data_IF_651777115415
#
_entry.id   IF_651777115415
#
_cell.length_a   1.000
_cell.length_b   1.000
_cell.length_c   1.000
_cell.angle_alpha   90.00
_cell.angle_beta   90.00
_cell.angle_gamma   90.00
#
_symmetry.space_group_name_H-M   'P 1'
#
loop_
_entity.id
_entity.type
_entity.pdbx_description
1 polymer ?
#
# COMPACT_ATOMS: atom_id res chain seq x y z
N UNK A 1 11.65 -19.18 -3.76
CA UNK A 1 12.52 -20.51 -2.72
C UNK A 1 12.81 -19.06 -1.79
N UNK A 2 12.35 -18.51 -1.19
CA UNK A 2 12.72 -17.52 -0.22
C UNK A 2 12.58 -17.81 1.23
N UNK A 3 12.14 -18.88 2.02
CA UNK A 3 11.90 -19.49 2.87
C UNK A 3 13.04 -20.03 3.24
N UNK A 4 13.90 -21.15 2.49
CA UNK A 4 15.57 -21.03 3.01
C UNK A 4 16.51 -20.08 3.35
N UNK A 5 16.43 -18.87 2.29
CA UNK A 5 17.24 -17.88 2.92
C UNK A 5 17.06 -17.05 4.33
N UNK A 6 15.58 -17.16 4.96
CA UNK A 6 15.41 -16.55 5.79
C UNK A 6 16.08 -17.72 7.12
N UNK A 7 16.11 -19.10 6.75
CA UNK A 7 16.01 -19.88 7.71
C UNK A 7 17.82 -20.07 7.63
N UNK A 8 18.61 -19.87 6.93
CA UNK A 8 19.87 -19.95 6.59
C UNK A 8 20.07 -18.38 7.43
N UNK A 9 19.62 -17.43 7.10
CA UNK A 9 20.11 -15.83 8.18
C UNK A 9 19.83 -16.02 9.77
N UNK A 10 18.98 -16.49 10.05
CA UNK A 10 18.08 -16.75 11.47
C UNK A 10 19.24 -17.46 12.10
N UNK A 11 19.37 -19.03 11.19
CA UNK A 11 20.40 -19.75 11.73
C UNK A 11 22.29 -19.39 11.64
N UNK A 12 22.76 -18.28 10.86
CA UNK A 12 23.28 -17.73 11.28
C UNK A 12 23.77 -16.86 12.51
N UNK A 13 22.63 -16.03 12.44
CA UNK A 13 22.77 -15.23 13.57
C UNK A 13 22.31 -16.00 14.93
N UNK A 14 21.87 -16.63 15.00
CA UNK A 14 21.59 -17.64 16.40
C UNK A 14 23.23 -18.51 16.37
N UNK A 15 23.79 -18.52 15.44
CA UNK A 15 24.88 -18.89 15.61
C UNK A 15 26.36 -18.17 16.36
N UNK A 16 26.34 -16.80 15.48
CA UNK A 16 27.13 -15.61 16.06
C UNK A 16 26.89 -15.40 17.43
N UNK A 17 25.40 -15.64 17.71
CA UNK A 17 25.17 -14.98 19.23
C UNK A 17 25.92 -15.98 20.10
N UNK A 18 25.56 -17.36 19.69
CA UNK A 18 26.20 -18.05 20.83
C UNK A 18 27.39 -18.59 20.63
N UNK A 19 28.77 -17.90 19.15
CA UNK A 19 29.85 -18.17 19.54
C UNK A 19 30.04 -16.49 20.11
N UNK A 20 29.54 -16.02 20.97
CA UNK A 20 29.84 -14.70 21.98
C UNK A 20 30.09 -13.83 21.19
N UNK A 21 30.32 -13.34 19.89
CA UNK A 21 30.21 -11.76 18.77
C UNK A 21 28.78 -11.35 18.99
N UNK A 22 29.03 -10.22 18.70
CA UNK A 22 27.93 -9.13 18.42
C UNK A 22 27.54 -9.44 16.90
N UNK A 23 26.55 -9.89 16.60
CA UNK A 23 26.38 -9.88 15.29
C UNK A 23 26.65 -8.82 14.24
N UNK A 24 27.40 -8.64 13.16
CA UNK A 24 28.04 -7.47 12.54
C UNK A 24 26.19 -6.80 12.12
N UNK A 25 26.11 -5.62 11.58
CA UNK A 25 25.03 -4.95 11.23
C UNK A 25 25.13 -5.45 9.79
N UNK A 26 25.47 -5.98 9.22
CA UNK A 26 25.53 -7.01 7.76
C UNK A 26 24.90 -8.01 7.95
N UNK A 27 24.54 -9.00 8.61
CA UNK A 27 23.99 -9.59 8.94
C UNK A 27 23.01 -9.62 9.52
N UNK A 28 22.65 -9.20 10.01
CA UNK A 28 21.56 -8.36 10.64
C UNK A 28 20.47 -7.62 9.56
N UNK A 29 21.22 -7.08 8.59
CA UNK A 29 20.86 -6.05 7.16
C UNK A 29 20.64 -7.69 6.35
N UNK A 30 21.28 -8.45 6.09
CA UNK A 30 20.64 -9.61 4.91
C UNK A 30 19.46 -10.42 6.21
N UNK A 31 19.46 -10.57 7.02
CA UNK A 31 18.42 -11.40 8.17
C UNK A 31 17.18 -10.41 8.14
N UNK A 32 16.90 -9.16 7.99
CA UNK A 32 15.83 -7.87 7.86
C UNK A 32 15.83 -8.15 6.54
N UNK A 33 16.36 -8.14 5.30
CA UNK A 33 16.12 -8.42 3.74
C UNK A 33 15.37 -9.83 3.76
N UNK A 34 16.14 -10.71 4.20
CA UNK A 34 15.24 -11.78 3.58
C UNK A 34 13.61 -12.33 4.97
N UNK A 35 13.85 -11.26 5.58
CA UNK A 35 12.46 -11.17 6.51
C UNK A 35 11.12 -10.11 5.63
N UNK A 36 11.79 -9.50 5.05
CA UNK A 36 11.59 -8.67 3.79
C UNK A 36 10.51 -9.31 2.48
N UNK A 37 11.72 -10.37 2.25
CA UNK A 37 11.04 -11.46 1.22
C UNK A 37 10.20 -12.66 1.55
N UNK A 38 10.15 -12.49 2.93
CA UNK A 38 9.25 -13.55 3.97
C UNK A 38 8.02 -13.05 4.36
N UNK A 39 7.61 -11.41 4.58
CA UNK A 39 6.46 -11.45 4.61
C UNK A 39 6.68 -11.30 6.70
N UNK A 40 7.90 -11.68 7.71
CA UNK A 40 8.21 -11.94 8.65
C UNK A 40 8.33 -10.55 9.43
N UNK A 41 7.18 -9.53 10.06
CA UNK A 41 7.55 -8.53 10.14
C UNK A 41 7.51 -8.81 11.53
N UNK A 42 7.50 -8.96 12.39
CA UNK A 42 7.62 -9.49 13.58
C UNK A 42 8.90 -9.89 14.62
N UNK A 43 9.83 -10.76 13.51
CA UNK A 43 10.75 -10.74 13.76
C UNK A 43 11.60 -10.02 13.44
N UNK A 44 11.28 -8.93 12.44
CA UNK A 44 11.85 -7.87 11.47
C UNK A 44 12.19 -6.76 12.63
N UNK A 45 11.11 -6.99 13.52
CA UNK A 45 11.06 -5.62 14.29
C UNK A 45 11.53 -5.99 15.25
N UNK A 46 11.83 -7.20 15.90
CA UNK A 46 12.79 -7.91 16.89
C UNK A 46 14.47 -8.11 16.81
N UNK A 47 14.85 -8.52 14.85
CA UNK A 47 15.89 -8.05 14.67
C UNK A 47 16.45 -6.45 15.06
N UNK A 48 15.69 -5.80 14.29
CA UNK A 48 15.92 -4.17 14.48
C UNK A 48 16.00 -3.57 16.17
N UNK A 49 14.60 -4.42 17.13
CA UNK A 49 15.38 -4.01 18.58
C UNK A 49 16.75 -4.52 19.00
N UNK A 50 16.99 -6.02 18.53
CA UNK A 50 17.68 -6.54 19.07
C UNK A 50 19.58 -5.39 18.50
N UNK A 51 19.38 -5.16 17.51
CA UNK A 51 20.60 -4.05 16.82
C UNK A 51 20.53 -2.85 18.01
N UNK A 52 19.45 -1.98 18.22
CA UNK A 52 19.30 -1.37 19.01
C UNK A 52 19.68 -1.27 20.70
N UNK A 53 19.40 -2.50 20.87
CA UNK A 53 19.99 -3.00 22.44
C UNK A 53 21.50 -3.71 22.47
N UNK A 54 22.33 -3.88 20.95
CA UNK A 54 23.39 -3.96 21.24
C UNK A 54 24.76 -3.11 20.95
N UNK A 55 23.88 -1.55 20.53
CA UNK A 55 24.26 -0.22 20.37
C UNK A 55 25.05 -0.22 18.92
N UNK A 56 24.21 -1.00 17.96
CA UNK A 56 24.53 -1.25 16.45
C UNK A 56 23.84 0.22 16.02
N UNK A 57 24.05 1.20 15.62
CA UNK A 57 22.82 2.30 14.73
C UNK A 57 22.43 1.62 13.63
N UNK A 58 20.86 1.01 13.24
CA UNK A 58 20.55 0.68 12.48
C UNK A 58 20.98 1.29 11.74
N UNK A 59 20.98 0.98 10.43
CA UNK A 59 21.47 2.34 9.28
C UNK A 59 20.45 2.07 8.68
N UNK A 60 20.25 3.11 7.47
CA UNK A 60 19.06 3.29 6.98
C UNK A 60 18.89 1.98 6.04
N UNK A 61 19.48 1.70 5.81
CA UNK A 61 18.73 0.02 5.32
C UNK A 61 18.29 -0.65 5.82
N UNK A 62 18.75 -0.99 7.13
CA UNK A 62 18.42 -1.78 8.32
C UNK A 62 17.03 -1.54 8.58
N UNK A 63 16.66 -0.01 8.42
CA UNK A 63 15.18 0.51 8.71
C UNK A 63 14.36 0.84 7.42
N UNK A 64 14.62 0.95 6.25
CA UNK A 64 14.38 0.59 5.28
C UNK A 64 13.81 -1.14 4.94
N UNK A 65 14.80 -1.74 4.89
CA UNK A 65 14.19 -3.38 4.72
C UNK A 65 13.15 -3.90 5.95
N UNK A 66 12.92 -3.44 7.01
CA UNK A 66 12.25 -3.97 8.36
C UNK A 66 11.12 -3.13 7.61
N UNK A 67 10.90 -1.69 6.96
CA UNK A 67 9.74 -1.21 6.94
C UNK A 67 9.01 -2.50 5.70
N UNK A 68 10.01 -2.32 4.69
CA UNK A 68 9.60 -3.19 3.54
C UNK A 68 9.03 -4.45 4.16
N UNK A 69 9.91 -5.32 5.09
CA UNK A 69 9.18 -6.39 5.46
C UNK A 69 7.27 -5.95 6.56
N UNK A 70 7.50 -5.15 7.07
CA UNK A 70 6.10 -4.78 8.09
C UNK A 70 5.37 -4.19 6.49
N UNK A 71 5.74 -3.90 5.32
CA UNK A 71 4.52 -3.62 4.35
C UNK A 71 4.05 -5.18 3.82
N UNK A 72 5.32 -5.71 3.22
CA UNK A 72 4.86 -6.96 2.63
C UNK A 72 3.90 -7.92 4.10
N UNK A 73 4.21 -8.04 4.76
CA UNK A 73 3.10 -8.68 6.08
C UNK A 73 1.91 -7.94 6.46
N UNK A 74 1.80 -6.60 5.75
CA UNK A 74 0.51 -5.60 6.24
C UNK A 74 -0.01 -5.32 7.65
N UNK A 75 1.16 -5.16 8.08
CA UNK A 75 1.62 -4.31 9.59
C UNK A 75 1.74 -3.54 9.95
N UNK A 76 0.47 -2.26 9.38
CA UNK A 76 0.70 -0.78 9.51
C UNK A 76 1.48 -0.42 11.06
N UNK A 77 1.19 -1.10 12.28
CA UNK A 77 1.84 -0.95 13.23
C UNK A 77 2.96 -0.78 13.22
N UNK A 78 3.70 -1.84 12.91
CA UNK A 78 5.58 -2.14 12.93
C UNK A 78 5.69 -1.02 12.25
N UNK A 79 5.42 -0.73 10.58
CA UNK A 79 6.03 0.09 9.60
C UNK A 79 5.96 1.31 11.13
N UNK A 80 4.79 2.36 10.94
CA UNK A 80 4.87 2.91 11.92
C UNK A 80 5.60 3.18 13.07
N UNK A 81 6.08 2.12 14.04
CA UNK A 81 6.50 2.14 15.15
C UNK A 81 8.22 2.50 14.35
N UNK A 82 8.30 1.98 13.35
CA UNK A 82 9.84 2.18 12.54
C UNK A 82 10.05 3.47 11.93
N UNK A 83 9.25 4.54 11.74
CA UNK A 83 9.00 5.50 11.21
C UNK A 83 9.34 6.06 12.35
N UNK A 84 8.41 6.03 13.83
CA UNK A 84 9.09 6.88 15.24
C UNK A 84 10.06 6.53 15.67
N UNK A 85 10.97 5.84 15.26
CA UNK A 85 12.27 4.98 15.56
C UNK A 85 13.03 6.04 15.04
N UNK A 86 13.20 5.76 13.63
CA UNK A 86 14.26 6.30 12.88
C UNK A 86 13.81 8.18 13.37
N UNK A 87 12.67 9.08 13.65
CA UNK A 87 12.47 9.82 13.89
C UNK A 87 13.67 10.29 15.27
N UNK A 88 13.31 9.32 16.31
CA UNK A 88 14.04 9.24 17.52
C UNK A 88 15.53 9.42 17.92
N UNK A 89 16.20 8.78 16.18
CA UNK A 89 17.08 8.34 15.85
C UNK A 89 18.01 9.81 15.37
N UNK A 90 17.40 11.19 15.31
CA UNK A 90 17.57 12.13 14.62
C UNK A 90 17.65 12.38 12.91
N UNK A 91 16.65 11.34 12.54
CA UNK A 91 16.71 10.61 11.15
C UNK A 91 15.13 11.42 10.76
N UNK A 92 14.61 12.22 9.45
CA UNK A 92 13.69 12.42 8.95
C UNK A 92 13.45 11.32 8.35
N UNK A 93 12.27 10.66 7.95
CA UNK A 93 11.88 9.94 7.76
C UNK A 93 11.47 10.69 6.03
N UNK A 94 11.87 9.33 4.80
CA UNK A 94 11.46 10.66 3.61
C UNK A 94 10.32 9.76 3.15
N UNK A 95 9.57 10.31 1.98
CA UNK A 95 8.56 10.08 0.97
C UNK A 95 8.77 8.46 1.06
N UNK A 96 9.67 7.35 0.39
CA UNK A 96 9.60 5.85 0.55
C UNK A 96 9.29 5.63 1.97
N UNK A 97 10.21 6.31 3.27
CA UNK A 97 9.70 6.05 4.76
C UNK A 97 8.11 5.88 4.74
N UNK A 98 7.20 7.01 4.48
CA UNK A 98 5.91 7.32 4.42
C UNK A 98 5.22 6.24 3.38
N UNK A 99 5.50 6.00 2.40
CA UNK A 99 4.82 5.32 1.25
C UNK A 99 5.30 3.62 2.06
N UNK A 100 5.95 3.02 2.19
CA UNK A 100 5.98 2.08 3.44
C UNK A 100 5.07 1.63 4.11
N UNK A 101 4.50 2.88 4.91
CA UNK A 101 3.60 2.73 5.99
C UNK A 101 2.18 3.04 5.40
N UNK A 102 1.58 3.04 4.54
CA UNK A 102 0.88 3.43 3.44
C UNK A 102 0.69 2.17 2.77
N UNK A 103 1.69 1.65 2.43
CA UNK A 103 1.43 -0.08 1.55
C UNK A 103 1.24 -0.88 2.37
N UNK A 104 1.87 -0.50 3.99
CA UNK A 104 1.37 -1.49 4.85
C UNK A 104 -0.38 -1.43 5.03
N UNK A 105 -0.75 -0.12 5.50
CA UNK A 105 -2.38 0.09 5.73
C UNK A 105 -2.82 -0.20 4.24
N UNK A 106 -2.66 -0.73 2.97
CA UNK A 106 -3.20 -0.90 1.98
C UNK A 106 -3.55 -2.75 1.85
N UNK A 107 -2.90 -3.12 2.62
CA UNK A 107 -2.48 -4.47 2.47
C UNK A 107 -3.19 -5.20 3.86
N UNK A 108 -3.36 -4.36 5.24
CA UNK A 108 -4.11 -4.23 6.10
C UNK A 108 -5.69 -3.36 5.90
N UNK A 109 -5.94 -2.89 5.12
CA UNK A 109 -7.09 -2.27 4.96
C UNK A 109 -7.51 -1.44 6.01
N UNK A 110 -6.03 -0.68 6.11
CA UNK A 110 -6.30 0.72 7.62
C UNK A 110 -6.50 1.90 6.72
N UNK A 111 -7.87 2.42 6.26
CA UNK A 111 -7.72 3.59 5.47
C UNK A 111 -7.36 4.47 6.22
N UNK A 112 -7.84 4.84 7.45
CA UNK A 112 -8.17 6.04 8.52
C UNK A 112 -6.18 6.12 8.66
N UNK A 113 -5.64 5.23 9.00
CA UNK A 113 -4.37 5.21 8.77
C UNK A 113 -3.68 5.78 8.00
N UNK A 114 -3.98 5.68 6.76
CA UNK A 114 -3.16 5.76 5.38
C UNK A 114 -3.47 7.07 5.69
N UNK A 115 -4.97 7.48 5.69
CA UNK A 115 -5.19 8.98 5.53
C UNK A 115 -4.25 10.01 6.59
N UNK A 116 -4.55 9.21 8.10
CA UNK A 116 -3.40 9.96 8.92
C UNK A 116 -2.11 10.22 8.69
N UNK A 117 -1.77 9.20 7.93
CA UNK A 117 0.20 9.46 7.24
C UNK A 117 0.31 10.40 6.38
N UNK A 118 -0.95 10.74 5.22
CA UNK A 118 -0.75 11.78 4.28
C UNK A 118 -0.84 12.72 5.23
N UNK A 119 -1.66 13.26 6.33
CA UNK A 119 -1.67 14.20 6.54
C UNK A 119 -0.50 14.97 7.35
N UNK A 120 0.21 13.97 7.94
CA UNK A 120 1.13 13.96 8.74
C UNK A 120 2.61 14.37 7.97
N UNK A 121 3.04 13.78 6.71
CA UNK A 121 3.47 14.18 5.52
C UNK A 121 3.46 15.07 4.91
N UNK A 122 2.63 15.96 4.91
CA UNK A 122 2.15 17.27 4.19
C UNK A 122 2.41 18.31 5.45
N UNK A 123 1.84 17.97 6.72
CA UNK A 123 2.52 18.87 7.43
C UNK A 123 3.98 19.03 8.03
N UNK A 124 4.74 18.10 8.03
CA UNK A 124 6.18 17.70 8.02
C UNK A 124 6.82 18.28 6.45
N UNK A 125 6.21 18.89 5.37
CA UNK A 125 6.61 19.82 4.01
C UNK A 125 7.09 17.57 3.47
N UNK A 126 6.72 16.80 3.54
CA UNK A 126 7.04 15.79 2.48
C UNK A 126 5.98 15.94 1.33
N UNK A 127 6.28 16.53 0.26
CA UNK A 127 5.88 16.04 -0.88
C UNK A 127 4.96 14.32 -1.04
N UNK A 128 3.87 14.20 -1.40
CA UNK A 128 2.80 13.03 -1.51
C UNK A 128 3.63 12.54 -3.34
N UNK A 129 4.27 11.60 -3.32
CA UNK A 129 4.49 10.97 -4.77
C UNK A 129 3.30 10.75 -5.17
N UNK A 130 3.78 10.45 -7.02
CA UNK A 130 2.82 9.87 -7.69
C UNK A 130 2.19 8.00 -7.43
N UNK A 131 2.97 7.74 -6.18
CA UNK A 131 2.80 6.30 -5.90
C UNK A 131 2.10 6.62 -4.38
N UNK A 132 1.80 7.56 -3.54
CA UNK A 132 1.40 7.97 -2.61
C UNK A 132 -0.35 7.78 -2.92
N UNK A 133 -0.75 8.35 -3.78
CA UNK A 133 -2.17 8.67 -3.93
C UNK A 133 -2.93 7.72 -4.64
N UNK A 134 -2.07 6.77 -5.63
CA UNK A 134 -3.36 5.69 -5.79
C UNK A 134 -2.94 4.36 -4.93
N UNK A 135 -2.10 4.35 -3.64
CA UNK A 135 -2.03 3.73 -2.38
C UNK A 135 -3.01 4.19 -1.52
N UNK A 136 -3.09 5.19 -1.38
CA UNK A 136 -4.38 5.65 -0.61
C UNK A 136 -5.73 5.44 -1.36
N UNK A 137 -5.85 5.14 -2.81
CA UNK A 137 -6.86 4.93 -3.44
C UNK A 137 -7.79 3.85 -3.42
N UNK A 138 -6.63 2.79 -3.48
CA UNK A 138 -6.96 1.38 -2.99
C UNK A 138 -7.28 0.78 -1.35
N UNK A 139 -6.57 1.58 -0.81
CA UNK A 139 -6.90 1.71 0.66
C UNK A 139 -8.03 1.87 1.21
N UNK A 140 -8.47 3.26 0.59
CA UNK A 140 -9.76 3.68 0.84
C UNK A 140 -11.09 2.83 0.42
N UNK A 141 -10.63 2.41 -1.14
CA UNK A 141 -11.53 1.44 -1.73
C UNK A 141 -11.47 -0.36 -1.23
N UNK A 142 -10.56 -0.54 -0.51
CA UNK A 142 -10.90 -2.15 0.21
C UNK A 142 -11.32 -1.77 1.79
N UNK A 143 -11.51 -0.56 2.17
CA UNK A 143 -12.15 -0.21 3.25
C UNK A 143 -13.33 0.71 3.70
N UNK A 144 -14.31 -0.29 1.69
CA UNK A 144 -15.22 0.15 1.84
C UNK A 144 -16.18 1.53 2.05
N UNK A 145 -15.04 2.46 1.86
CA UNK A 145 -15.00 3.86 1.89
C UNK A 145 -15.24 4.84 0.64
N UNK A 146 -16.43 4.02 -0.26
CA UNK A 146 -16.25 4.36 -1.79
C UNK A 146 -16.68 6.26 -2.10
N UNK A 147 -17.14 7.14 -0.88
CA UNK A 147 -17.02 8.66 -0.86
C UNK A 147 -15.69 8.89 -0.86
N UNK A 148 -14.93 8.68 0.05
CA UNK A 148 -13.94 8.94 0.23
C UNK A 148 -12.73 8.96 -1.12
N UNK A 149 -12.85 8.03 -1.62
CA UNK A 149 -12.29 7.55 -2.78
C UNK A 149 -12.33 8.61 -3.88
N UNK A 150 -13.92 8.76 -3.97
CA UNK A 150 -14.04 9.61 -4.83
C UNK A 150 -13.99 10.98 -4.99
N UNK A 151 -14.01 11.66 -3.32
CA UNK A 151 -13.32 12.66 -3.15
C UNK A 151 -11.78 13.01 -3.51
N UNK A 152 -10.87 11.83 -3.07
CA UNK A 152 -9.80 11.79 -3.03
C UNK A 152 -9.44 11.98 -4.83
N UNK A 153 -10.12 10.96 -5.55
CA UNK A 153 -9.88 11.58 -7.11
C UNK A 153 -10.26 12.89 -7.44
N UNK A 154 -11.21 13.22 -7.25
CA UNK A 154 -11.87 14.44 -7.94
C UNK A 154 -10.52 15.11 -7.20
N UNK A 155 -10.34 15.46 -6.18
CA UNK A 155 -8.77 15.89 -5.78
C UNK A 155 -8.12 15.92 -6.82
N UNK A 156 -7.42 14.60 -6.89
CA UNK A 156 -6.42 14.52 -7.89
C UNK A 156 -6.72 14.78 -9.23
N UNK A 157 -7.74 14.47 -9.80
CA UNK A 157 -7.72 15.12 -10.86
C UNK A 157 -8.42 16.65 -11.27
N UNK A 158 -8.85 18.00 -10.14
CA UNK A 158 -8.46 19.26 -9.81
C UNK A 158 -6.91 19.56 -9.67
N UNK A 159 -6.34 18.97 -9.36
CA UNK A 159 -4.87 19.39 -9.10
C UNK A 159 -4.15 19.14 -10.28
N UNK A 160 -4.39 18.77 -11.75
CA UNK A 160 -3.51 18.41 -12.69
C UNK A 160 -2.65 17.52 -12.22
N UNK A 161 -2.94 16.59 -11.07
CA UNK A 161 -1.68 15.63 -10.64
C UNK A 161 -2.43 14.51 -11.63
N UNK A 162 -1.46 13.78 -12.58
CA UNK A 162 -1.92 12.49 -13.62
C UNK A 162 -2.62 11.49 -12.69
N UNK A 163 -3.59 11.28 -12.46
CA UNK A 163 -4.71 10.43 -11.87
C UNK A 163 -4.68 9.34 -12.61
N UNK A 164 -3.35 8.12 -12.71
CA UNK A 164 -3.29 7.38 -13.89
C UNK A 164 -4.33 6.51 -13.52
N UNK A 165 -4.78 5.45 -14.74
CA UNK A 165 -5.79 4.25 -14.62
C UNK A 165 -5.75 3.49 -13.53
N UNK A 166 -5.13 3.06 -12.66
CA UNK A 166 -5.28 2.58 -11.36
C UNK A 166 -5.90 3.51 -10.32
N UNK A 167 -5.59 4.82 -10.54
CA UNK A 167 -6.31 5.65 -9.50
C UNK A 167 -8.02 5.44 -9.82
N UNK A 168 -8.58 5.66 -10.76
CA UNK A 168 -9.72 5.35 -11.41
C UNK A 168 -10.30 3.79 -11.27
N UNK A 169 -9.30 2.87 -11.40
CA UNK A 169 -9.84 1.50 -11.45
C UNK A 169 -9.46 1.64 -9.92
N UNK A 170 -8.78 1.70 -8.54
CA UNK A 170 -8.99 1.70 -7.30
C UNK A 170 -10.64 2.39 -6.75
N UNK A 171 -11.54 3.61 -6.96
CA UNK A 171 -12.13 4.32 -7.41
C UNK A 171 -13.27 3.75 -7.73
N UNK A 172 -13.44 3.04 -8.88
CA UNK A 172 -14.14 1.74 -9.22
C UNK A 172 -14.48 0.58 -8.89
N UNK A 173 -13.61 0.49 -7.84
CA UNK A 173 -13.45 -1.12 -7.34
C UNK A 173 -13.88 -0.97 -6.20
N UNK A 174 -14.19 0.34 -5.37
CA UNK A 174 -15.08 0.86 -3.88
C UNK A 174 -15.90 1.19 -3.97
N UNK A 175 -16.52 1.92 -5.38
CA UNK A 175 -18.16 1.62 -5.53
C UNK A 175 -18.60 0.32 -5.55
N UNK A 176 -18.05 -0.43 -6.69
CA UNK A 176 -18.10 -1.40 -6.97
C UNK A 176 -18.37 -2.51 -6.03
N UNK A 177 -17.69 -2.60 -5.13
CA UNK A 177 -17.71 -3.23 -3.91
C UNK A 177 -18.89 -2.75 -2.85
N UNK A 178 -19.21 -1.77 -2.47
CA UNK A 178 -19.76 -1.13 -1.93
C UNK A 178 -21.28 -0.84 -2.47
N UNK A 179 -21.55 -1.38 -3.69
CA UNK A 179 -23.09 -1.80 -4.47
C UNK A 179 -23.71 -0.39 -4.68
N UNK A 180 -22.76 0.30 -5.27
CA UNK A 180 -23.43 2.19 -5.58
C UNK A 180 -23.48 1.42 -6.75
N UNK A 181 -24.21 1.77 -7.41
CA UNK A 181 -24.00 1.71 -8.99
C UNK A 181 -24.05 3.07 -9.90
N UNK A 182 -25.06 4.31 -9.24
CA UNK A 182 -24.94 5.29 -10.17
C UNK A 182 -23.42 6.09 -10.26
N UNK A 183 -22.75 5.75 -8.48
CA UNK A 183 -21.41 6.61 -8.46
C UNK A 183 -20.21 5.88 -9.58
N UNK A 184 -20.82 4.33 -9.77
CA UNK A 184 -19.48 3.51 -10.76
C UNK A 184 -20.00 4.42 -11.96
N UNK A 185 -21.45 4.14 -12.42
CA UNK A 185 -21.72 4.99 -13.89
C UNK A 185 -20.96 6.21 -13.83
N UNK A 186 -21.24 7.42 -12.95
CA UNK A 186 -20.49 8.22 -13.17
C UNK A 186 -19.19 8.50 -13.38
N UNK A 187 -18.33 7.26 -12.40
CA UNK A 187 -16.98 7.32 -12.49
C UNK A 187 -16.72 6.72 -14.10
N UNK A 188 -17.40 5.79 -14.83
CA UNK A 188 -17.27 5.98 -16.11
C UNK A 188 -17.30 6.96 -17.29
N UNK A 189 -18.25 7.74 -17.03
CA UNK A 189 -18.74 8.87 -17.75
C UNK A 189 -17.34 9.78 -17.59
N UNK A 190 -17.27 10.10 -16.32
CA UNK A 190 -15.95 10.63 -15.70
C UNK A 190 -14.51 10.65 -16.44
N UNK A 191 -14.49 9.29 -17.15
CA UNK A 191 -13.07 8.80 -17.24
C UNK A 191 -12.85 9.45 -18.86
N UNK A 192 -13.90 9.17 -19.38
CA UNK A 192 -14.29 9.71 -20.65
C UNK A 192 -13.86 10.64 -20.88
N UNK A 193 -14.57 12.33 -20.11
CA UNK A 193 -14.25 13.06 -20.09
C UNK A 193 -12.88 13.82 -19.97
N UNK A 194 -12.47 12.72 -18.97
CA UNK A 194 -10.89 13.01 -18.78
C UNK A 194 -9.51 12.39 -19.70
N UNK A 195 -9.89 12.02 -20.90
CA UNK A 195 -9.48 11.34 -21.75
C UNK A 195 -9.07 10.09 -21.20
N UNK A 196 -9.43 9.30 -20.43
CA UNK A 196 -8.89 7.77 -19.50
C UNK A 196 -9.81 6.68 -20.18
N UNK A 197 -9.55 5.75 -21.01
CA UNK A 197 -9.79 4.91 -21.42
C UNK A 197 -10.39 3.74 -20.01
N UNK A 198 -11.47 3.91 -20.27
CA UNK A 198 -12.20 2.61 -19.04
C UNK A 198 -11.12 0.86 -19.53
N UNK A 199 -11.03 0.54 -18.43
CA UNK A 199 -10.44 -1.19 -18.70
C UNK A 199 -11.62 -1.85 -18.57
N UNK A 200 -11.13 -3.05 -18.34
CA UNK A 200 -11.57 -4.18 -18.04
C UNK A 200 -12.00 -4.21 -16.34
N UNK A 201 -11.03 -3.74 -15.78
CA UNK A 201 -11.20 -3.74 -13.95
C UNK A 201 -12.49 -2.48 -13.29
N UNK A 202 -12.21 -1.55 -14.35
CA UNK A 202 -13.54 -0.54 -14.02
C UNK A 202 -15.02 -1.11 -14.89
N UNK A 203 -14.84 -1.73 -15.77
CA UNK A 203 -16.04 -2.38 -15.60
C UNK A 203 -16.78 -3.58 -14.95
N UNK A 204 -15.72 -4.13 -14.90
CA UNK A 204 -16.10 -5.38 -13.80
C UNK A 204 -16.49 -4.88 -12.04
N UNK A 205 -16.25 -3.60 -11.97
CA UNK A 205 -16.34 -3.05 -10.86
C UNK A 205 -17.88 -2.11 -11.03
N UNK A 206 -18.01 -1.67 -12.15
CA UNK A 206 -19.04 -1.37 -12.04
C UNK A 206 -20.65 -2.40 -12.50
N UNK A 207 -20.32 -3.65 -12.88
CA UNK A 207 -20.99 -4.77 -12.67
C UNK A 207 -21.44 -5.32 -11.97
N UNK A 208 -19.83 -5.59 -10.30
CA UNK A 208 -20.30 -5.90 -9.44
C UNK A 208 -21.38 -4.81 -9.02
N UNK A 209 -20.98 -3.54 -8.80
CA UNK A 209 -22.42 -3.03 -8.13
C UNK A 209 -23.72 -2.71 -8.93
N UNK A 210 -23.75 -3.23 -10.30
CA UNK A 210 -25.29 -3.87 -10.67
C UNK A 210 -25.82 -4.92 -10.33
N UNK A 211 -24.63 -5.90 -10.00
CA UNK A 211 -25.28 -7.35 -9.69
C UNK A 211 -26.17 -7.08 -8.06
N UNK A 212 -25.03 -6.09 -7.31
CA UNK A 212 -25.41 -6.31 -6.13
C UNK A 212 -26.89 -4.92 -6.12
N UNK A 213 -26.97 -4.12 -6.97
CA UNK A 213 -28.06 -3.80 -6.95
C UNK A 213 -29.47 -3.83 -7.47
N UNK A 214 -29.50 -5.39 -7.66
CA UNK A 214 -30.36 -6.08 -8.94
C UNK A 214 -30.86 -5.08 -10.36
N UNK A 215 -29.77 -4.51 -10.57
CA UNK A 215 -29.95 -4.11 -11.88
C UNK A 215 -29.34 -4.52 -12.94
N UNK A 216 -30.46 -5.86 -13.18
CA UNK A 216 -29.38 -6.56 -14.43
C UNK A 216 -30.11 -6.08 -15.80
N UNK A 217 -30.77 -5.21 -16.10
CA UNK A 217 -30.78 -4.20 -17.37
C UNK A 217 -29.19 -3.31 -17.56
N UNK A 218 -28.86 -3.21 -16.56
CA UNK A 218 -27.53 -2.24 -16.42
C UNK A 218 -26.52 -3.08 -16.68
N UNK A 219 -26.31 -4.27 -16.09
CA UNK A 219 -25.10 -4.98 -16.15
C UNK A 219 -24.95 -5.83 -17.68
N UNK A 220 -26.42 -5.72 -18.23
CA UNK A 220 -26.52 -6.45 -20.17
C UNK A 220 -26.10 -4.98 -21.18
N UNK A 221 -26.50 -4.20 -20.59
CA UNK A 221 -25.66 -2.52 -20.96
C UNK A 221 -24.62 -2.09 -21.14
N UNK A 222 -23.62 -2.65 -19.75
CA UNK A 222 -22.70 -2.64 -19.64
C UNK A 222 -21.69 -3.37 -20.27
N UNK A 223 -21.93 -4.62 -20.21
CA UNK A 223 -21.41 -6.43 -21.26
C UNK A 223 -21.34 -5.87 -22.96
N UNK A 224 -22.53 -4.74 -23.46
CA UNK A 224 -22.72 -4.59 -24.33
C UNK A 224 -21.37 -3.48 -24.43
N UNK A 225 -20.99 -2.69 -23.79
CA UNK A 225 -20.35 -1.71 -24.13
C UNK A 225 -18.59 -2.01 -23.75
N UNK A 226 -18.35 -3.42 -22.83
CA UNK A 226 -17.26 -4.17 -23.07
C UNK A 226 -16.91 -5.15 -24.28
N UNK A 227 -17.91 -5.15 -24.70
CA UNK A 227 -17.54 -6.22 -26.13
C UNK A 227 -17.24 -5.20 -27.01
N UNK A 228 -18.18 -3.75 -27.48
CA UNK A 228 -17.59 -2.49 -28.17
C UNK A 228 -16.10 -2.43 -27.92
N UNK A 229 -15.68 -2.27 -27.03
CA UNK A 229 -14.00 -1.87 -26.71
C UNK A 229 -13.47 -2.67 -26.73
N UNK A 230 -13.44 -4.06 -27.65
CA UNK A 230 -12.64 -5.56 -27.64
C UNK A 230 -11.98 -6.14 -26.76
N UNK A 231 -12.60 -5.64 -25.24
CA UNK A 231 -12.52 -6.03 -23.67
C UNK A 231 -13.11 -7.24 -23.72
N UNK A 232 -12.68 -8.36 -23.72
CA UNK A 232 -13.13 -9.61 -23.03
C UNK A 232 -13.47 -10.19 -21.90
N UNK A 233 -14.32 -10.06 -21.49
CA UNK A 233 -15.22 -10.39 -19.98
C UNK A 233 -14.17 -11.46 -19.44
#
# INVERSE_FOLDING_TARGET
GGGRCWELGAGLLAGVRRASGEPDVILHNAALSACSECSRWELSVELLGGLRLAAGRPSATSGNAAAQACSAGGCWAGAAHMLGALRREGREPDAVSHNTVLSACERSHRWERAAAELVEMRRRGVEPDGATHPCLLSTLGRGWHWRGSLLLLAALVRNGLAAGLGAWNAAAGACGRAGQLEPALELLRAMEGCRVSPDLSTYNAALGAAAEGQAWRVSLDLLGGLRRQSLEP
#
